data_IF_094202941271
#
_entry.id   IF_094202941271
#
_cell.length_a   1.000
_cell.length_b   1.000
_cell.length_c   1.000
_cell.angle_alpha   90.00
_cell.angle_beta   90.00
_cell.angle_gamma   90.00
#
_symmetry.space_group_name_H-M   'P 1'
#
loop_
_entity.id
_entity.type
_entity.pdbx_description
1 polymer ?
#
# COMPACT_ATOMS: atom_id res chain seq x y z
N UNK A 1 0.79 10.58 -9.60
CA UNK A 1 0.21 10.91 -11.03
C UNK A 1 0.86 11.12 -11.66
N UNK A 2 1.62 10.95 -12.73
CA UNK A 2 2.66 12.03 -12.84
C UNK A 2 2.07 12.00 -14.97
N UNK A 3 2.10 13.18 -15.82
CA UNK A 3 1.66 13.55 -16.83
C UNK A 3 2.80 13.78 -17.32
N UNK A 4 3.92 13.43 -16.98
CA UNK A 4 4.95 13.83 -17.60
C UNK A 4 6.30 15.13 -17.75
N UNK A 5 6.93 15.22 -18.63
CA UNK A 5 7.99 16.65 -18.53
C UNK A 5 7.20 17.68 -19.75
N UNK A 6 7.16 18.81 -19.16
CA UNK A 6 6.59 20.06 -20.28
C UNK A 6 7.75 21.12 -19.78
N UNK A 7 8.27 21.69 -20.91
CA UNK A 7 8.71 23.23 -20.34
C UNK A 7 7.57 24.41 -20.24
N UNK A 8 8.47 25.17 -19.26
CA UNK A 8 7.57 26.47 -18.74
C UNK A 8 8.58 27.36 -18.46
N UNK A 9 7.53 28.50 -18.82
CA UNK A 9 8.84 29.78 -18.38
C UNK A 9 8.23 30.60 -17.13
N UNK A 10 9.10 30.30 -16.06
CA UNK A 10 8.72 30.60 -14.82
C UNK A 10 9.44 31.48 -14.10
N UNK A 11 8.23 33.25 -13.71
CA UNK A 11 9.03 33.99 -13.04
C UNK A 11 8.81 33.80 -11.37
N UNK A 12 8.80 34.89 -10.78
CA UNK A 12 8.80 34.95 -9.26
C UNK A 12 7.28 34.71 -8.87
N UNK A 13 6.18 35.16 -9.81
CA UNK A 13 4.97 35.86 -9.66
C UNK A 13 3.88 34.73 -10.11
N UNK A 14 4.47 34.16 -11.65
CA UNK A 14 3.70 33.59 -12.76
C UNK A 14 4.08 32.32 -13.71
N UNK A 15 4.05 31.36 -13.71
CA UNK A 15 4.19 30.24 -14.58
C UNK A 15 3.36 30.81 -16.16
N UNK A 16 4.14 30.31 -17.44
CA UNK A 16 3.78 30.27 -18.51
C UNK A 16 4.12 29.00 -19.21
N UNK A 17 3.34 28.18 -19.76
CA UNK A 17 3.64 26.55 -20.61
C UNK A 17 4.05 27.24 -22.24
N UNK A 18 5.29 26.46 -22.52
CA UNK A 18 6.02 26.81 -23.82
C UNK A 18 4.57 26.31 -24.91
N UNK A 19 4.20 25.10 -24.25
CA UNK A 19 3.41 24.23 -25.28
C UNK A 19 2.29 23.73 -24.96
N UNK A 20 1.28 24.78 -24.45
CA UNK A 20 -0.05 24.52 -23.40
C UNK A 20 -1.17 23.38 -24.29
N UNK A 21 -1.09 23.05 -25.51
CA UNK A 21 -1.85 22.37 -26.00
C UNK A 21 -1.71 21.07 -26.02
N UNK A 22 -0.15 20.66 -25.89
CA UNK A 22 0.16 18.94 -25.03
C UNK A 22 0.03 18.62 -23.97
N UNK A 23 0.16 19.88 -23.19
CA UNK A 23 -0.65 19.46 -21.63
C UNK A 23 -1.67 19.05 -21.51
N UNK A 24 -2.68 20.20 -22.30
CA UNK A 24 -3.96 19.97 -22.30
C UNK A 24 -4.17 18.27 -22.40
N UNK A 25 -3.62 18.18 -23.68
CA UNK A 25 -4.33 16.59 -24.52
C UNK A 25 -3.54 15.56 -23.63
N UNK A 26 -2.54 15.80 -23.04
CA UNK A 26 -2.15 14.69 -21.56
C UNK A 26 -2.86 14.65 -20.54
N UNK A 27 -3.38 15.70 -20.65
CA UNK A 27 -4.50 15.47 -19.50
C UNK A 27 -6.17 15.18 -19.93
N UNK A 28 -6.61 15.25 -21.01
CA UNK A 28 -7.73 14.73 -21.49
C UNK A 28 -7.22 13.17 -21.76
N UNK A 29 -6.14 12.28 -21.84
CA UNK A 29 -6.06 11.29 -22.01
C UNK A 29 -6.25 10.34 -20.91
N UNK A 30 -5.71 11.42 -19.70
CA UNK A 30 -5.83 10.81 -18.30
C UNK A 30 -6.86 11.20 -17.36
N UNK A 31 -7.70 12.38 -17.83
CA UNK A 31 -9.42 12.55 -17.40
C UNK A 31 -10.03 13.06 -18.76
N UNK A 32 -11.34 12.11 -18.12
CA UNK A 32 -12.16 11.89 -19.08
C UNK A 32 -12.05 12.78 -20.32
N UNK A 33 -12.75 12.43 -21.20
CA UNK A 33 -12.75 13.14 -22.54
C UNK A 33 -13.82 14.03 -22.97
N UNK A 34 -14.06 14.52 -21.61
CA UNK A 34 -14.84 15.80 -21.87
C UNK A 34 -15.19 16.89 -22.83
N UNK A 35 -15.36 17.37 -23.56
CA UNK A 35 -15.11 18.36 -24.26
C UNK A 35 -15.59 19.84 -23.70
N UNK A 36 -15.81 20.04 -22.57
CA UNK A 36 -15.87 21.29 -21.57
C UNK A 36 -14.56 21.67 -20.85
N UNK A 37 -14.19 20.25 -20.50
CA UNK A 37 -12.73 20.01 -19.73
C UNK A 37 -11.86 20.65 -20.73
N UNK A 38 -11.60 20.06 -21.99
CA UNK A 38 -10.37 20.32 -23.06
C UNK A 38 -10.70 22.13 -23.24
N UNK A 39 -11.80 22.36 -23.51
CA UNK A 39 -11.99 24.00 -24.03
C UNK A 39 -11.62 24.92 -22.76
N UNK A 40 -11.79 24.37 -21.46
CA UNK A 40 -11.17 25.19 -20.32
C UNK A 40 -9.95 24.85 -19.90
N UNK A 41 -9.30 23.73 -20.01
CA UNK A 41 -7.81 23.52 -19.88
C UNK A 41 -6.74 24.06 -21.06
N UNK A 42 -7.41 24.70 -22.27
CA UNK A 42 -6.96 25.70 -23.43
C UNK A 42 -6.92 27.08 -23.06
N UNK A 43 -8.31 27.30 -22.54
CA UNK A 43 -8.58 28.68 -22.61
C UNK A 43 -7.41 29.02 -21.51
N UNK A 44 -7.29 28.30 -19.61
CA UNK A 44 -6.64 28.28 -18.88
C UNK A 44 -4.74 28.31 -19.09
N UNK A 45 -4.48 27.52 -19.77
CA UNK A 45 -2.95 26.89 -19.77
C UNK A 45 -2.28 27.74 -20.48
N UNK A 46 -2.91 28.58 -21.95
CA UNK A 46 -2.59 30.23 -22.45
C UNK A 46 -2.39 31.25 -21.64
N UNK A 47 -2.94 31.03 -20.66
CA UNK A 47 -2.82 32.71 -19.59
C UNK A 47 -1.65 32.35 -18.75
N UNK A 48 -1.39 33.68 -18.40
CA UNK A 48 0.11 33.31 -17.24
C UNK A 48 -0.96 32.99 -16.10
N UNK A 49 -0.47 31.76 -15.71
CA UNK A 49 -0.61 31.32 -14.06
C UNK A 49 -0.17 31.57 -12.58
N UNK A 50 -1.02 32.06 -11.57
CA UNK A 50 -0.41 32.02 -10.36
C UNK A 50 0.70 30.91 -9.87
N UNK A 51 2.02 31.42 -9.75
CA UNK A 51 3.18 29.95 -9.61
C UNK A 51 2.36 29.41 -8.25
N UNK A 52 1.86 30.65 -7.10
CA UNK A 52 1.53 29.74 -5.66
C UNK A 52 2.79 28.98 -4.85
N UNK A 53 3.74 28.93 -5.05
CA UNK A 53 5.17 28.44 -4.94
C UNK A 53 4.87 28.78 -3.06
N UNK A 54 4.15 29.83 -2.59
CA UNK A 54 4.12 29.88 -1.05
C UNK A 54 3.10 28.78 -0.68
N UNK A 55 2.51 27.24 -1.32
CA UNK A 55 1.17 26.41 -0.62
C UNK A 55 2.00 25.43 -1.18
N UNK A 56 3.44 25.52 -1.36
CA UNK A 56 4.43 24.00 -1.86
C UNK A 56 4.49 23.80 -0.11
N UNK A 57 4.84 22.47 -0.03
CA UNK A 57 4.95 21.65 1.57
C UNK A 57 6.46 22.12 2.09
N UNK A 58 7.09 21.89 0.74
CA UNK A 58 8.52 21.84 0.88
C UNK A 58 9.19 23.19 1.01
N UNK A 59 8.37 24.64 0.80
CA UNK A 59 8.63 25.97 0.82
C UNK A 59 7.71 26.30 2.29
N UNK A 60 7.16 25.38 3.05
CA UNK A 60 6.18 26.16 4.20
C UNK A 60 6.59 24.98 5.45
N UNK A 61 7.46 24.87 5.35
CA UNK A 61 7.96 23.66 6.16
C UNK A 61 7.10 22.33 6.93
N UNK A 62 5.99 22.03 5.46
CA UNK A 62 4.93 20.75 6.26
C UNK A 62 3.48 21.27 6.95
N UNK A 63 3.23 23.28 6.39
CA UNK A 63 2.00 23.70 7.50
C UNK A 63 1.02 22.76 6.76
N UNK A 64 0.09 22.57 7.94
CA UNK A 64 -1.00 21.73 7.47
C UNK A 64 -1.88 22.66 6.45
N UNK A 65 -2.45 21.93 5.42
CA UNK A 65 -2.96 22.37 4.17
C UNK A 65 -2.20 22.85 2.73
N UNK A 66 -0.69 22.49 3.00
CA UNK A 66 0.06 22.79 1.60
C UNK A 66 -0.14 21.08 0.86
N UNK A 67 0.21 21.94 -0.52
CA UNK A 67 0.55 21.11 -1.43
C UNK A 67 -1.24 21.08 -2.00
N UNK A 68 -2.36 21.80 -1.33
CA UNK A 68 -3.59 21.83 -1.85
C UNK A 68 -4.07 23.46 -2.55
N UNK A 69 -4.35 23.78 -3.31
CA UNK A 69 -4.75 24.37 -4.05
C UNK A 69 -6.70 24.25 -4.29
N UNK A 70 -7.99 24.85 -4.11
CA UNK A 70 -8.98 25.11 -4.14
C UNK A 70 -8.83 25.94 -5.41
N UNK A 71 -9.50 25.24 -6.71
CA UNK A 71 -10.06 26.36 -7.87
C UNK A 71 -10.74 25.67 -9.01
N UNK A 72 -12.06 26.91 -9.32
CA UNK A 72 -13.22 26.67 -10.12
C UNK A 72 -12.37 26.56 -11.34
N UNK A 73 -11.18 26.24 -11.77
CA UNK A 73 -11.03 26.28 -13.07
C UNK A 73 -9.99 25.98 -12.96
N UNK A 74 -8.28 25.89 -13.70
CA UNK A 74 -7.27 25.64 -13.80
C UNK A 74 -6.06 26.32 -12.81
N UNK A 75 -5.47 25.61 -11.94
CA UNK A 75 -4.80 26.43 -10.70
C UNK A 75 -3.50 25.32 -10.84
N UNK A 76 -2.01 26.17 -10.42
CA UNK A 76 -0.68 25.91 -10.13
C UNK A 76 0.03 25.75 -8.92
N UNK A 77 0.73 24.78 -8.48
CA UNK A 77 1.56 25.17 -7.72
C UNK A 77 2.70 24.96 -7.83
N UNK A 78 3.87 25.61 -8.08
CA UNK A 78 5.03 25.64 -8.41
C UNK A 78 6.03 25.40 -6.99
N UNK A 79 6.55 24.00 -6.55
CA UNK A 79 7.18 23.39 -6.06
C UNK A 79 8.85 23.87 -6.62
N UNK A 80 9.61 24.88 -6.00
CA UNK A 80 10.76 25.27 -6.29
C UNK A 80 11.75 24.43 -5.51
N UNK A 81 11.66 23.96 -4.78
CA UNK A 81 13.03 22.87 -3.99
C UNK A 81 12.86 21.76 -4.96
N UNK A 82 11.44 21.39 -4.96
CA UNK A 82 11.73 19.90 -6.10
C UNK A 82 11.61 19.80 -7.51
N UNK A 83 11.64 21.82 -8.11
CA UNK A 83 11.23 21.66 -9.52
C UNK A 83 9.97 21.06 -10.20
N UNK A 84 9.31 20.87 -9.75
CA UNK A 84 8.09 20.41 -9.85
C UNK A 84 6.63 21.60 -9.82
N UNK A 85 6.16 20.92 -11.11
CA UNK A 85 4.30 22.30 -11.06
C UNK A 85 3.15 20.93 -10.41
N UNK A 86 2.86 21.32 -9.64
CA UNK A 86 1.26 20.38 -9.35
C UNK A 86 0.49 21.01 -9.72
N UNK A 87 -0.78 20.46 -11.06
CA UNK A 87 -2.02 20.77 -11.57
C UNK A 87 -3.03 20.72 -10.91
N UNK A 88 -4.15 21.29 -10.65
CA UNK A 88 -5.18 21.34 -10.07
C UNK A 88 -6.38 22.23 -10.65
N UNK A 89 -7.00 21.17 -11.26
CA UNK A 89 -8.15 21.03 -11.87
C UNK A 89 -9.69 21.23 -11.12
N UNK A 90 -10.96 22.31 -11.58
CA UNK A 90 -11.84 22.24 -11.16
C UNK A 90 -12.41 20.74 -10.44
N UNK A 91 -12.83 20.46 -9.24
CA UNK A 91 -13.67 19.32 -9.01
C UNK A 91 -14.89 18.91 -9.68
N UNK A 92 -15.27 19.44 -10.39
CA UNK A 92 -15.89 18.79 -10.95
C UNK A 92 -15.85 18.33 -12.40
N UNK A 93 -14.20 18.11 -12.56
CA UNK A 93 -13.79 17.00 -13.67
C UNK A 93 -12.49 16.42 -13.25
N UNK A 94 -12.63 16.82 -11.97
CA UNK A 94 -11.93 15.02 -11.51
C UNK A 94 -12.51 14.07 -11.52
N UNK A 95 -11.93 13.03 -12.46
CA UNK A 95 -12.69 11.56 -12.29
C UNK A 95 -13.28 11.14 -11.07
N UNK A 96 -14.78 11.18 -11.17
CA UNK A 96 -15.66 10.17 -10.15
C UNK A 96 -14.55 9.27 -9.52
N UNK A 97 -13.77 9.39 -8.80
CA UNK A 97 -13.07 8.51 -7.95
C UNK A 97 -13.68 6.79 -8.41
N UNK A 98 -13.33 6.29 -9.48
CA UNK A 98 -13.93 5.19 -10.00
C UNK A 98 -13.82 4.14 -9.18
N UNK A 99 -15.36 4.29 -8.21
CA UNK A 99 -15.55 4.18 -6.81
C UNK A 99 -13.88 3.66 -6.58
N UNK A 100 -13.16 4.23 -6.30
CA UNK A 100 -11.27 3.65 -6.31
C UNK A 100 -11.58 2.69 -5.18
N UNK A 101 -11.24 1.62 -5.47
CA UNK A 101 -11.67 0.67 -4.73
C UNK A 101 -11.27 0.72 -3.42
N UNK A 102 -11.84 0.32 -2.33
CA UNK A 102 -11.18 0.47 -1.19
C UNK A 102 -10.14 -0.31 -0.63
N UNK A 103 -9.64 -1.05 -2.26
CA UNK A 103 -8.96 -2.08 -2.33
C UNK A 103 -7.77 -1.48 -3.14
N UNK A 104 -6.50 -1.60 -3.20
CA UNK A 104 -5.43 -1.49 -4.05
C UNK A 104 -5.57 -2.79 -4.78
N UNK A 105 -5.36 -1.67 -6.08
CA UNK A 105 -5.46 -2.28 -7.55
C UNK A 105 -4.19 -3.03 -7.96
N UNK A 106 -3.84 -3.68 -8.03
CA UNK A 106 -2.55 -4.82 -9.28
C UNK A 106 -2.35 -3.69 -10.50
N UNK A 107 -0.89 -2.97 -10.08
CA UNK A 107 -0.42 -2.42 -11.84
C UNK A 107 -0.67 -3.62 -12.65
N UNK A 108 -0.55 -3.42 -14.21
CA UNK A 108 -0.28 -4.32 -15.23
C UNK A 108 1.15 -4.78 -14.96
N UNK A 109 2.26 -4.24 -14.22
CA UNK A 109 3.49 -4.52 -14.11
C UNK A 109 4.14 -5.54 -13.35
N UNK A 110 2.76 -6.18 -12.35
CA UNK A 110 3.11 -7.08 -11.48
C UNK A 110 3.20 -8.70 -11.82
N UNK A 111 4.64 -8.95 -11.91
CA UNK A 111 5.39 -10.30 -12.50
C UNK A 111 5.64 -10.57 -11.75
N UNK A 112 5.25 -12.37 -11.49
CA UNK A 112 5.82 -13.06 -10.99
C UNK A 112 6.86 -13.28 -10.27
N UNK A 113 7.53 -12.78 -9.10
CA UNK A 113 8.76 -12.84 -8.56
C UNK A 113 8.88 -14.08 -7.32
N UNK A 114 10.45 -14.46 -7.37
CA UNK A 114 10.56 -15.22 -5.93
C UNK A 114 11.11 -14.10 -5.27
N UNK A 115 11.14 -13.76 -4.02
CA UNK A 115 11.77 -12.73 -3.25
C UNK A 115 11.85 -13.98 -1.65
N UNK A 116 13.69 -14.22 -1.61
CA UNK A 116 13.82 -15.18 -0.72
C UNK A 116 14.66 -14.10 0.20
N UNK A 117 14.82 -14.32 1.39
CA UNK A 117 15.20 -14.04 3.19
C UNK A 117 16.13 -15.40 3.25
N UNK A 118 17.35 -15.05 3.61
CA UNK A 118 18.26 -16.06 4.51
C UNK A 118 19.09 -15.27 5.99
N UNK A 119 18.65 -15.65 6.64
CA UNK A 119 19.88 -15.50 8.05
C UNK A 119 20.66 -16.42 8.43
N UNK A 120 21.87 -16.30 8.46
CA UNK A 120 22.97 -17.16 9.32
C UNK A 120 23.59 -16.31 10.32
N UNK A 121 23.39 -17.12 11.24
CA UNK A 121 24.82 -17.06 12.40
C UNK A 121 25.27 -18.03 12.82
N UNK A 122 26.68 -17.70 13.05
CA UNK A 122 27.80 -18.45 13.21
C UNK A 122 28.57 -17.91 14.53
N UNK A 123 28.55 -19.18 15.38
CA UNK A 123 29.57 -18.92 16.96
C UNK A 123 29.98 -20.35 16.76
N UNK A 124 31.36 -19.57 17.03
CA UNK A 124 32.57 -20.76 17.09
C UNK A 124 33.40 -19.92 18.52
N UNK A 125 34.27 -21.21 19.50
CA UNK A 125 34.56 -21.15 20.81
C UNK A 125 35.44 -22.29 20.49
N UNK A 126 36.17 -22.49 21.00
CA UNK A 126 37.79 -23.64 21.73
C UNK A 126 36.75 -24.82 22.14
N UNK A 127 35.86 -25.07 22.06
CA UNK A 127 35.14 -26.17 22.94
C UNK A 127 33.48 -26.28 22.33
N UNK A 128 32.90 -25.65 21.62
CA UNK A 128 31.43 -25.08 21.18
C UNK A 128 31.23 -24.78 19.44
N UNK A 129 30.93 -24.74 18.61
CA UNK A 129 30.56 -24.56 17.42
C UNK A 129 28.58 -24.72 17.05
N UNK A 130 28.67 -23.01 16.51
CA UNK A 130 27.14 -23.18 16.29
C UNK A 130 26.57 -22.78 14.95
N UNK A 131 25.72 -23.19 14.28
CA UNK A 131 25.54 -22.42 13.05
C UNK A 131 23.73 -23.00 13.26
N UNK A 132 22.96 -21.57 12.96
CA UNK A 132 22.26 -21.39 12.69
C UNK A 132 21.41 -20.60 11.63
N UNK A 133 20.64 -21.34 10.88
CA UNK A 133 20.42 -20.54 9.34
C UNK A 133 18.79 -20.39 9.59
N UNK A 134 18.44 -19.79 8.91
CA UNK A 134 16.84 -19.86 9.08
C UNK A 134 16.86 -18.52 7.69
N UNK A 135 15.26 -19.36 6.71
CA UNK A 135 15.20 -18.92 5.35
C UNK A 135 13.30 -18.76 5.33
N UNK A 136 12.98 -17.90 4.58
CA UNK A 136 12.00 -17.54 4.62
C UNK A 136 11.76 -17.68 2.76
N UNK A 137 11.22 -17.72 2.00
CA UNK A 137 10.53 -17.78 0.48
C UNK A 137 9.49 -17.92 0.29
N UNK A 138 9.03 -16.83 -0.30
CA UNK A 138 7.75 -16.34 -1.17
C UNK A 138 7.90 -16.07 -2.43
N UNK A 139 6.83 -17.08 -3.45
CA UNK A 139 6.87 -17.12 -4.74
C UNK A 139 5.59 -16.76 -5.45
N UNK A 140 5.55 -15.37 -5.92
CA UNK A 140 4.43 -14.95 -6.83
C UNK A 140 4.18 -16.19 -8.01
N UNK A 141 2.86 -16.58 -8.14
CA UNK A 141 2.80 -17.55 -9.20
C UNK A 141 1.52 -17.22 -9.70
N UNK A 142 0.63 -16.28 -9.35
CA UNK A 142 -0.97 -15.64 -10.19
C UNK A 142 -0.82 -14.38 -9.60
N UNK A 143 -1.53 -13.47 -10.34
CA UNK A 143 -1.57 -12.14 -10.25
C UNK A 143 -1.77 -12.05 -8.36
N UNK A 144 -2.88 -12.81 -7.79
CA UNK A 144 -3.52 -12.99 -6.83
C UNK A 144 -3.24 -14.29 -5.67
N UNK A 145 -1.81 -14.63 -6.01
CA UNK A 145 -1.73 -16.01 -5.47
C UNK A 145 0.10 -16.16 -4.91
N UNK A 146 0.30 -17.04 -4.21
CA UNK A 146 1.74 -16.74 -3.52
C UNK A 146 1.70 -18.11 -3.23
N UNK A 147 3.17 -19.34 -3.62
CA UNK A 147 3.80 -20.08 -2.30
C UNK A 147 4.75 -19.30 -1.34
N UNK A 148 4.50 -19.69 -0.34
CA UNK A 148 5.42 -19.60 0.59
C UNK A 148 6.32 -20.79 1.63
N UNK A 149 7.15 -20.45 1.64
CA UNK A 149 8.50 -21.79 2.77
C UNK A 149 8.78 -21.13 3.74
N UNK A 150 8.87 -21.53 4.94
CA UNK A 150 9.63 -21.34 6.03
C UNK A 150 10.40 -22.33 6.63
N UNK A 151 12.36 -22.17 6.37
CA UNK A 151 12.94 -23.14 7.03
C UNK A 151 13.88 -22.67 7.71
N UNK A 152 14.26 -23.72 8.55
CA UNK A 152 15.21 -23.68 9.79
C UNK A 152 16.21 -24.93 9.92
N UNK A 153 17.07 -24.30 10.00
CA UNK A 153 18.59 -25.46 10.18
C UNK A 153 19.60 -24.81 11.70
N UNK A 154 19.36 -25.83 12.18
CA UNK A 154 20.55 -25.87 13.89
C UNK A 154 21.93 -26.72 13.33
N UNK A 155 23.17 -26.71 13.70
CA UNK A 155 23.87 -27.41 13.52
C UNK A 155 24.81 -27.27 15.15
N UNK A 156 25.22 -27.66 15.68
CA UNK A 156 25.32 -27.65 17.39
C UNK A 156 26.35 -28.79 17.35
N UNK A 157 27.82 -28.53 17.48
CA UNK A 157 29.03 -28.87 17.81
C UNK A 157 29.57 -28.85 18.92
N UNK A 158 29.93 -29.82 19.95
CA UNK A 158 30.52 -29.47 21.54
C UNK A 158 32.19 -30.77 21.41
N UNK A 159 32.62 -30.91 21.55
CA UNK A 159 34.03 -31.70 22.01
C UNK A 159 33.57 -33.07 21.69
N UNK A 160 32.21 -33.98 22.46
CA UNK A 160 31.84 -35.02 22.30
C UNK A 160 30.41 -35.09 21.21
N UNK A 161 29.72 -34.45 21.30
CA UNK A 161 28.39 -34.53 20.66
C UNK A 161 28.12 -33.48 19.10
N UNK A 162 27.47 -34.20 18.67
CA UNK A 162 26.89 -33.04 17.30
C UNK A 162 25.52 -33.82 17.40
N UNK A 163 24.91 -32.14 17.56
CA UNK A 163 23.47 -31.88 17.04
C UNK A 163 22.84 -31.20 16.07
N UNK A 164 22.34 -31.95 15.05
CA UNK A 164 21.78 -31.13 14.10
C UNK A 164 20.01 -31.23 14.01
N UNK A 165 19.57 -30.35 13.62
CA UNK A 165 17.91 -30.24 13.41
C UNK A 165 17.87 -29.50 11.96
N UNK A 166 16.46 -30.00 11.10
CA UNK A 166 16.01 -29.38 10.24
C UNK A 166 15.33 -29.23 10.55
N UNK A 167 14.24 -28.13 9.87
CA UNK A 167 12.91 -27.85 10.46
C UNK A 167 12.02 -27.12 9.74
N UNK A 168 10.87 -28.01 9.09
CA UNK A 168 10.69 -27.05 7.86
C UNK A 168 8.55 -26.51 9.06
N UNK A 169 8.78 -24.98 8.86
CA UNK A 169 7.82 -24.74 9.56
C UNK A 169 6.44 -24.34 8.48
N UNK A 170 6.66 -23.71 7.36
CA UNK A 170 5.24 -23.42 6.40
C UNK A 170 5.64 -23.77 5.37
N UNK A 171 4.70 -24.38 4.53
CA UNK A 171 5.26 -24.55 3.24
C UNK A 171 3.35 -25.04 2.98
N UNK A 172 2.66 -23.73 2.70
CA UNK A 172 1.66 -23.42 1.68
C UNK A 172 1.46 -22.46 0.39
N UNK A 173 0.57 -23.10 -0.12
CA UNK A 173 0.15 -22.23 -1.28
C UNK A 173 -1.12 -21.73 -0.64
N UNK A 174 -1.13 -19.73 -0.71
CA UNK A 174 -1.89 -19.04 -1.04
C UNK A 174 -2.76 -18.31 -2.15
N UNK A 175 -4.07 -18.30 -2.23
CA UNK A 175 -4.76 -17.45 -3.66
C UNK A 175 -5.92 -16.98 -2.41
N UNK A 176 -5.77 -15.58 -3.56
CA UNK A 176 -6.61 -14.39 -2.63
C UNK A 176 -7.89 -14.60 -3.59
N UNK A 177 -9.06 -14.56 -3.32
CA UNK A 177 -10.29 -14.60 -4.16
C UNK A 177 -11.03 -13.52 -3.77
N UNK A 178 -11.35 -12.89 -4.56
CA UNK A 178 -12.24 -11.44 -4.61
C UNK A 178 -11.80 -9.87 -3.68
N UNK A 179 -10.47 -10.38 -3.87
CA UNK A 179 -9.72 -9.30 -2.85
C UNK A 179 -9.91 -9.18 -0.88
N UNK A 180 -10.98 -10.05 -1.18
CA UNK A 180 -11.60 -10.25 0.70
C UNK A 180 -11.44 -11.44 1.21
N UNK A 181 -11.34 -12.70 0.48
CA UNK A 181 -11.29 -13.82 1.10
C UNK A 181 -10.20 -13.84 0.62
N UNK A 182 -9.41 -15.39 0.81
CA UNK A 182 -8.16 -16.24 0.50
C UNK A 182 -8.87 -17.69 1.32
N UNK A 183 -8.05 -18.29 0.51
CA UNK A 183 -7.83 -20.20 -0.06
C UNK A 183 -6.27 -20.39 0.59
N UNK A 184 -5.77 -21.19 1.51
CA UNK A 184 -4.63 -21.37 2.21
C UNK A 184 -4.41 -22.64 2.15
N UNK A 185 -3.32 -23.26 1.44
CA UNK A 185 -3.31 -24.72 1.31
C UNK A 185 -1.71 -25.28 1.92
N UNK A 186 -1.63 -26.23 3.07
CA UNK A 186 -0.33 -26.83 2.95
C UNK A 186 0.21 -27.26 4.27
N UNK A 187 0.97 -26.71 4.78
CA UNK A 187 1.55 -26.85 6.11
C UNK A 187 1.84 -25.57 6.37
N UNK A 188 1.10 -25.29 7.87
CA UNK A 188 1.12 -23.76 8.30
C UNK A 188 1.39 -23.92 10.20
N UNK A 189 2.19 -23.63 10.30
CA UNK A 189 2.39 -23.53 12.02
C UNK A 189 1.70 -22.63 12.39
N UNK A 190 0.87 -22.81 13.98
CA UNK A 190 -0.37 -22.22 14.15
C UNK A 190 -0.08 -20.99 14.94
N UNK A 191 1.18 -20.22 15.25
CA UNK A 191 2.13 -18.98 15.24
C UNK A 191 1.80 -18.25 14.25
N UNK A 192 1.53 -18.36 13.49
CA UNK A 192 1.44 -17.14 12.05
C UNK A 192 0.12 -17.49 11.53
N UNK A 193 -0.64 -17.71 12.50
CA UNK A 193 -2.44 -17.52 12.29
C UNK A 193 -2.93 -16.09 12.60
N UNK A 194 -1.91 -15.54 13.34
CA UNK A 194 -2.49 -14.13 14.10
C UNK A 194 -1.69 -12.97 12.97
N UNK A 195 -1.23 -13.00 11.67
CA UNK A 195 -0.34 -11.66 10.95
C UNK A 195 -1.89 -11.11 10.29
N UNK A 196 -1.01 -10.04 10.05
CA UNK A 196 -2.07 -9.41 8.91
C UNK A 196 -2.40 -9.65 7.56
N UNK A 197 -1.50 -10.95 7.34
CA UNK A 197 -2.73 -11.60 6.19
C UNK A 197 -3.41 -12.61 6.37
N UNK A 198 -3.59 -13.18 8.00
CA UNK A 198 -4.73 -14.23 8.31
C UNK A 198 -5.92 -14.09 8.92
N UNK A 199 -6.33 -12.23 9.42
CA UNK A 199 -7.12 -11.98 10.18
C UNK A 199 -7.23 -11.79 11.26
N UNK A 200 -7.72 -11.41 12.13
CA UNK A 200 -7.47 -11.58 13.76
C UNK A 200 -8.84 -12.76 14.65
N UNK A 201 -8.18 -13.71 14.30
CA UNK A 201 -8.89 -14.92 15.18
C UNK A 201 -7.62 -15.72 15.98
N UNK A 202 -8.56 -15.74 17.93
CA UNK A 202 -7.27 -15.65 18.49
C UNK A 202 -7.95 -17.07 18.51
N UNK A 203 -7.28 -18.41 18.44
CA UNK A 203 -7.58 -19.59 18.95
C UNK A 203 -6.68 -20.28 20.48
N UNK A 204 -6.17 -19.98 21.01
CA UNK A 204 -5.52 -19.83 21.91
C UNK A 204 -5.59 -20.68 22.68
N UNK A 205 -7.18 -21.49 23.15
CA UNK A 205 -7.67 -22.31 23.54
C UNK A 205 -7.51 -23.52 23.24
N UNK A 206 -7.02 -23.84 22.19
CA UNK A 206 -6.98 -25.60 21.82
C UNK A 206 -5.40 -25.08 21.08
N UNK A 207 -4.42 -26.18 21.81
CA UNK A 207 -3.11 -26.51 21.24
C UNK A 207 -3.20 -26.92 20.35
N UNK A 208 -3.16 -26.32 19.13
CA UNK A 208 -2.65 -26.85 17.90
C UNK A 208 -1.79 -26.42 17.09
N UNK A 209 -1.15 -27.64 17.11
CA UNK A 209 0.51 -27.65 16.52
C UNK A 209 0.75 -27.40 14.77
N UNK A 210 1.42 -28.57 14.24
CA UNK A 210 1.17 -27.92 12.66
C UNK A 210 0.32 -28.38 11.88
N UNK A 211 -0.32 -27.38 11.17
CA UNK A 211 -1.90 -27.75 10.77
C UNK A 211 -1.53 -27.90 9.33
N UNK A 212 -1.93 -29.42 8.90
CA UNK A 212 -1.54 -29.93 7.70
C UNK A 212 -3.51 -30.09 6.98
N UNK A 213 -3.44 -29.10 5.96
CA UNK A 213 -4.46 -29.08 5.78
C UNK A 213 -5.34 -27.65 5.10
N UNK A 214 -6.23 -27.29 4.62
CA UNK A 214 -6.98 -26.30 3.98
C UNK A 214 -7.40 -24.97 4.89
N UNK A 215 -7.52 -23.99 4.94
CA UNK A 215 -7.68 -22.74 5.36
C UNK A 215 -8.17 -21.88 4.51
N UNK A 216 -9.65 -21.24 5.08
CA UNK A 216 -10.26 -19.88 4.32
C UNK A 216 -10.82 -18.74 4.88
N UNK A 217 -10.21 -17.68 4.71
CA UNK A 217 -10.73 -16.78 5.82
C UNK A 217 -10.83 -15.53 4.59
N UNK A 218 -10.95 -14.09 5.92
CA UNK A 218 -10.98 -12.95 5.36
C UNK A 218 -9.74 -12.18 5.17
N UNK A 219 -9.43 -11.34 4.35
CA UNK A 219 -8.14 -10.66 4.50
C UNK A 219 -8.86 -9.23 4.13
N UNK A 220 -7.74 -8.41 4.57
CA UNK A 220 -7.71 -7.45 4.30
C UNK A 220 -6.28 -6.31 3.92
N UNK A 221 -5.43 -7.38 3.42
CA UNK A 221 -4.14 -7.24 2.74
C UNK A 221 -4.55 -6.14 1.46
N UNK A 222 -5.37 -6.57 0.59
CA UNK A 222 -5.77 -5.36 0.17
C UNK A 222 -6.18 -4.02 0.09
N UNK A 223 -6.85 -3.47 1.45
CA UNK A 223 -7.28 -2.81 1.94
C UNK A 223 -6.36 -1.51 2.09
N UNK A 224 -6.81 -0.18 1.15
CA UNK A 224 -5.85 1.04 1.24
C UNK A 224 -6.48 1.78 2.38
N UNK A 225 -5.36 1.47 3.74
CA UNK A 225 -5.01 2.00 4.38
C UNK A 225 -5.61 3.52 4.89
N UNK A 226 -5.43 4.29 3.88
CA UNK A 226 -5.14 5.51 3.69
C UNK A 226 -6.70 6.01 3.17
N UNK A 227 -7.19 5.90 2.75
CA UNK A 227 -8.87 6.13 2.57
C UNK A 227 -9.50 5.56 3.91
N UNK A 228 -9.16 4.32 4.77
CA UNK A 228 -9.99 3.83 5.57
C UNK A 228 -9.63 4.87 6.76
N UNK A 229 -8.44 5.12 7.18
CA UNK A 229 -8.19 5.95 8.00
C UNK A 229 -8.58 7.96 8.15
N UNK A 230 -9.84 7.62 7.40
CA UNK A 230 -10.60 9.40 7.21
C UNK A 230 -11.91 8.42 7.77
N UNK A 231 -12.35 7.67 7.76
CA UNK A 231 -13.24 7.24 9.18
C UNK A 231 -12.92 7.71 10.48
N UNK A 232 -13.65 9.01 11.19
CA UNK A 232 -13.28 8.55 12.82
C UNK A 232 -14.72 8.33 13.14
N UNK A 233 -14.08 7.19 13.98
CA UNK A 233 -14.82 6.63 14.70
C UNK A 233 -15.81 7.40 15.51
N UNK A 234 -16.96 8.12 15.15
CA UNK A 234 -17.85 8.67 16.05
C UNK A 234 -18.20 7.37 17.14
N UNK A 235 -17.40 7.47 18.36
CA UNK A 235 -17.91 7.07 19.59
C UNK A 235 -19.00 7.73 20.14
N UNK A 236 -20.69 7.23 20.04
CA UNK A 236 -21.45 7.44 20.65
C UNK A 236 -21.55 7.19 21.98
N UNK A 237 -20.96 8.10 22.97
CA UNK A 237 -21.26 7.71 24.70
C UNK A 237 -22.91 7.52 25.09
N UNK A 238 -23.14 6.35 25.20
CA UNK A 238 -24.66 6.66 25.46
C UNK A 238 -25.06 6.59 27.06
N UNK A 239 -25.12 7.92 27.61
CA UNK A 239 -25.36 8.32 29.11
C UNK A 239 -26.77 8.01 29.42
N UNK A 240 -27.41 6.49 29.61
CA UNK A 240 -28.11 6.04 30.23
C UNK A 240 -28.44 4.74 30.01
N UNK A 241 -28.39 4.40 31.09
CA UNK A 241 -28.65 2.54 31.42
C UNK A 241 -30.05 1.98 30.35
N UNK A 242 -29.99 1.55 29.69
CA UNK A 242 -30.40 0.57 29.13
C UNK A 242 -31.22 -0.40 29.60
N UNK A 243 -31.85 -0.38 30.55
CA UNK A 243 -32.00 -1.14 31.52
C UNK A 243 -33.31 -2.00 31.13
N UNK A 244 -33.64 -3.18 30.78
CA UNK A 244 -34.38 -4.28 30.15
C UNK A 244 -35.50 -3.84 30.92
N UNK A 245 -36.85 -3.97 30.51
CA UNK A 245 -38.52 -3.32 31.06
C UNK A 245 -38.56 -5.19 31.05
N UNK A 246 -38.83 -6.18 32.04
CA UNK A 246 -39.08 -6.94 32.32
C UNK A 246 -40.54 -7.39 32.26
N UNK A 247 -41.45 -7.49 30.99
CA UNK A 247 -42.76 -8.01 31.25
C UNK A 247 -43.46 -9.30 32.68
N UNK A 248 -43.95 -8.74 32.92
CA UNK A 248 -44.74 -10.25 33.69
C UNK A 248 -45.94 -9.35 34.77
#
# INVERSE_FOLDING_TARGET
MSLGLYEANINLEQVVFIKPAELADAVKQQFNDDPELGAQLMTALVQPLARNGNLACSSNGNAPSCDYLETQTVGIIYDENNSQVNLFLDRRYLPKKAAGSGFYQATAESENALIHQQNLNFVADENYQSLSLQGTGSLGVTENGYLNADWFYTGQRYRHSNHQQVEMNNAYFRQDLWKSLYLQGGMMDSRDIFSNAGGNINLSQLPIGKIRGLRAGSTTAWVNQSQVSRGTPVSVFLSRNASHRRLS
#
